data_IF_188250949529
#
_entry.id   IF_188250949529
#
_cell.length_a   1.000
_cell.length_b   1.000
_cell.length_c   1.000
_cell.angle_alpha   90.00
_cell.angle_beta   90.00
_cell.angle_gamma   90.00
#
_symmetry.space_group_name_H-M   'P 1'
#
loop_
_entity.id
_entity.type
_entity.pdbx_description
1 polymer ?
#
# COMPACT_ATOMS: atom_id res chain seq x y z
N UNK A 1 -67.75 -4.52 -28.26
CA UNK A 1 -66.41 -3.73 -28.40
C UNK A 1 -65.37 -4.83 -28.03
N UNK A 2 -64.86 -5.40 -28.92
CA UNK A 2 -63.87 -6.10 -29.32
C UNK A 2 -63.63 -7.42 -27.98
N UNK A 3 -64.19 -8.68 -28.40
CA UNK A 3 -63.54 -9.65 -28.59
C UNK A 3 -62.34 -10.25 -27.74
N UNK A 4 -62.25 -11.44 -27.13
CA UNK A 4 -60.92 -11.78 -26.77
C UNK A 4 -60.56 -12.94 -27.81
N UNK A 5 -59.38 -12.66 -28.18
CA UNK A 5 -58.35 -13.75 -28.74
C UNK A 5 -58.10 -15.08 -27.88
N UNK A 6 -58.05 -16.50 -28.31
CA UNK A 6 -57.57 -17.59 -27.57
C UNK A 6 -55.99 -17.63 -27.91
N UNK A 7 -55.29 -17.75 -26.72
CA UNK A 7 -53.84 -18.14 -26.64
C UNK A 7 -53.51 -19.33 -27.63
N UNK A 8 -52.75 -19.74 -28.41
CA UNK A 8 -51.91 -20.36 -28.64
C UNK A 8 -51.03 -21.30 -27.78
N UNK A 9 -51.06 -22.14 -27.39
CA UNK A 9 -49.42 -23.05 -26.59
C UNK A 9 -48.50 -23.16 -28.34
N UNK A 10 -46.91 -22.91 -27.16
CA UNK A 10 -45.58 -22.76 -27.95
C UNK A 10 -45.88 -24.14 -28.28
N UNK A 11 -44.58 -25.13 -29.15
CA UNK A 11 -44.19 -26.23 -29.92
C UNK A 11 -43.12 -26.33 -28.91
N UNK A 12 -42.70 -27.45 -28.35
CA UNK A 12 -41.89 -28.21 -27.43
C UNK A 12 -40.51 -27.65 -28.38
N UNK A 13 -39.21 -27.47 -27.71
CA UNK A 13 -37.88 -27.23 -28.02
C UNK A 13 -37.41 -28.23 -28.75
N UNK A 14 -36.84 -28.55 -29.74
CA UNK A 14 -35.67 -29.67 -30.46
C UNK A 14 -34.43 -29.37 -29.69
N UNK A 15 -33.77 -31.05 -29.24
CA UNK A 15 -32.73 -31.38 -28.91
C UNK A 15 -31.99 -31.15 -29.91
N UNK A 16 -31.00 -30.81 -30.33
CA UNK A 16 -30.23 -30.78 -31.43
C UNK A 16 -28.86 -32.17 -30.94
N UNK A 17 -28.27 -32.97 -31.89
CA UNK A 17 -27.58 -33.68 -31.72
C UNK A 17 -25.67 -33.43 -31.88
N UNK A 18 -25.41 -33.99 -31.03
CA UNK A 18 -23.82 -33.70 -30.65
C UNK A 18 -23.09 -33.87 -32.16
N UNK A 19 -22.19 -32.78 -32.70
CA UNK A 19 -21.38 -32.83 -33.36
C UNK A 19 -20.13 -34.15 -33.83
N UNK A 20 -20.50 -34.71 -35.52
CA UNK A 20 -19.72 -35.63 -35.35
C UNK A 20 -18.21 -35.56 -36.30
N UNK A 21 -17.43 -36.38 -35.77
CA UNK A 21 -15.79 -36.19 -35.38
C UNK A 21 -15.67 -36.71 -37.13
N UNK A 22 -14.65 -35.99 -37.84
CA UNK A 22 -14.10 -36.77 -38.85
C UNK A 22 -13.09 -37.70 -38.94
N UNK A 23 -13.36 -38.94 -39.88
CA UNK A 23 -12.13 -39.50 -39.87
C UNK A 23 -10.80 -39.40 -40.26
N UNK A 24 -9.83 -39.49 -39.34
CA UNK A 24 -8.14 -39.62 -39.63
C UNK A 24 -7.43 -40.20 -40.54
N UNK A 25 -6.05 -39.32 -40.31
CA UNK A 25 -4.51 -39.66 -41.18
C UNK A 25 -4.20 -40.43 -39.96
N UNK A 26 -3.15 -41.42 -40.22
CA UNK A 26 -2.67 -42.47 -39.66
C UNK A 26 -1.29 -42.37 -39.29
N UNK A 27 -0.95 -41.95 -37.84
CA UNK A 27 -0.07 -43.32 -36.88
C UNK A 27 1.39 -42.97 -36.89
N UNK A 28 1.47 -42.11 -36.44
CA UNK A 28 3.20 -42.63 -35.62
C UNK A 28 3.46 -43.63 -34.48
N UNK A 29 3.98 -44.49 -34.53
CA UNK A 29 4.11 -45.44 -33.53
C UNK A 29 4.71 -45.54 -32.63
N UNK A 30 4.57 -45.59 -31.12
CA UNK A 30 4.59 -46.20 -30.75
C UNK A 30 4.75 -47.22 -29.68
N UNK A 31 5.41 -48.15 -29.42
CA UNK A 31 5.43 -49.48 -28.18
C UNK A 31 5.64 -48.99 -27.13
N UNK A 32 5.12 -49.60 -25.77
CA UNK A 32 3.89 -50.44 -25.59
C UNK A 32 4.72 -51.33 -25.32
N UNK A 33 4.53 -51.29 -23.38
CA UNK A 33 4.18 -52.18 -22.60
C UNK A 33 3.73 -52.04 -21.05
N UNK A 34 3.46 -53.21 -20.01
CA UNK A 34 2.05 -53.20 -19.76
C UNK A 34 1.96 -52.60 -18.01
N UNK A 35 0.33 -52.82 -17.91
CA UNK A 35 0.08 -52.15 -16.66
C UNK A 35 0.56 -53.13 -15.39
N UNK A 36 0.51 -52.27 -14.02
CA UNK A 36 -0.57 -52.94 -12.59
C UNK A 36 1.22 -53.39 -11.77
N UNK A 37 1.73 -52.43 -10.84
CA UNK A 37 1.88 -52.91 -9.51
C UNK A 37 2.12 -51.92 -8.49
N UNK A 38 1.05 -52.19 -7.32
CA UNK A 38 1.13 -50.75 -6.13
C UNK A 38 2.12 -50.88 -5.02
N UNK A 39 3.16 -49.46 -4.89
CA UNK A 39 3.33 -49.65 -3.35
C UNK A 39 4.24 -48.45 -3.77
N UNK A 40 4.74 -47.72 -2.42
CA UNK A 40 3.99 -46.95 -1.88
C UNK A 40 4.39 -45.64 -1.78
N UNK A 41 3.97 -44.94 -0.66
CA UNK A 41 4.25 -43.47 -0.50
C UNK A 41 5.34 -42.74 -0.06
N UNK A 42 6.45 -42.35 -1.01
CA UNK A 42 7.48 -41.29 -0.35
C UNK A 42 7.36 -40.10 0.19
N UNK A 43 8.03 -39.94 0.61
CA UNK A 43 7.69 -38.37 1.51
C UNK A 43 8.54 -37.64 0.54
N UNK A 44 7.98 -36.27 0.10
CA UNK A 44 8.86 -35.21 -0.59
C UNK A 44 10.27 -34.73 0.84
N UNK A 45 11.25 -34.34 0.49
CA UNK A 45 11.82 -33.89 1.30
C UNK A 45 11.83 -31.81 0.86
N UNK A 46 11.65 -31.40 2.18
CA UNK A 46 11.35 -29.88 2.38
C UNK A 46 12.89 -29.35 1.57
N UNK A 47 12.40 -27.97 0.66
CA UNK A 47 13.42 -27.17 0.35
C UNK A 47 14.11 -26.69 1.32
N UNK A 48 15.37 -26.77 1.42
CA UNK A 48 16.58 -26.51 2.56
C UNK A 48 16.42 -24.40 2.33
N UNK A 49 15.93 -23.78 3.29
CA UNK A 49 15.91 -22.55 3.41
C UNK A 49 17.54 -21.72 2.78
N UNK A 50 17.76 -20.78 1.99
CA UNK A 50 19.00 -20.28 1.78
C UNK A 50 18.95 -19.02 2.45
N UNK A 51 19.75 -18.39 3.70
CA UNK A 51 20.01 -17.41 4.46
C UNK A 51 19.83 -16.04 3.83
N UNK A 52 19.13 -15.21 4.29
CA UNK A 52 18.98 -14.11 3.53
C UNK A 52 20.57 -13.17 3.76
N UNK A 53 20.88 -12.84 2.93
CA UNK A 53 22.29 -12.04 3.11
C UNK A 53 21.57 -10.19 3.49
N UNK A 54 21.32 -9.94 4.23
CA UNK A 54 21.20 -8.45 4.83
C UNK A 54 22.06 -7.55 4.33
N UNK A 55 22.25 -6.57 3.68
CA UNK A 55 22.68 -5.02 3.31
C UNK A 55 22.83 -4.56 5.01
N UNK A 56 24.42 -4.06 4.93
CA UNK A 56 25.12 -3.62 6.36
C UNK A 56 24.58 -1.92 6.16
N UNK A 57 23.49 -1.78 7.67
CA UNK A 57 22.91 -0.64 8.31
C UNK A 57 24.49 0.36 8.46
N UNK A 58 23.97 1.43 7.61
CA UNK A 58 25.00 2.51 8.59
C UNK A 58 24.24 3.86 9.57
N UNK A 59 24.80 2.82 11.16
CA UNK A 59 24.81 3.79 12.30
C UNK A 59 24.78 5.28 11.64
N UNK A 60 24.23 6.69 12.31
CA UNK A 60 24.27 7.81 12.48
C UNK A 60 24.04 8.30 13.91
N UNK A 61 24.17 9.20 14.56
CA UNK A 61 23.76 9.58 15.85
C UNK A 61 23.29 10.66 15.32
N UNK A 62 22.05 10.99 16.18
CA UNK A 62 21.53 12.38 16.02
C UNK A 62 21.22 12.71 17.24
N UNK A 63 21.71 13.79 18.56
CA UNK A 63 21.41 14.39 19.09
C UNK A 63 20.23 14.96 19.93
N UNK A 64 20.04 14.83 21.11
CA UNK A 64 19.00 15.06 22.05
C UNK A 64 19.25 16.51 22.74
N UNK A 65 18.42 17.53 22.14
CA UNK A 65 18.37 18.56 23.36
C UNK A 65 16.46 18.73 23.39
N UNK A 66 16.32 19.82 24.81
CA UNK A 66 15.15 19.43 25.83
C UNK A 66 14.35 20.43 25.53
N UNK A 67 13.17 20.24 26.49
CA UNK A 67 12.30 21.27 27.17
C UNK A 67 10.95 21.79 26.44
N UNK A 68 9.72 21.50 26.87
CA UNK A 68 8.66 22.16 27.58
C UNK A 68 7.90 21.43 27.57
N UNK A 69 6.84 21.72 28.80
CA UNK A 69 5.23 20.94 29.40
C UNK A 69 4.55 21.11 29.85
N UNK A 70 3.27 20.35 30.09
CA UNK A 70 2.16 20.18 30.48
C UNK A 70 1.29 22.00 30.36
N UNK A 71 0.00 21.35 30.41
CA UNK A 71 -0.89 20.14 30.87
C UNK A 71 -1.96 19.37 30.16
N UNK A 72 -2.76 18.68 30.21
CA UNK A 72 -3.91 18.31 30.22
C UNK A 72 -4.79 17.94 31.17
N UNK A 73 -6.05 18.20 30.82
CA UNK A 73 -7.33 17.77 31.57
C UNK A 73 -7.84 16.46 31.15
N UNK A 74 -8.09 15.38 31.66
CA UNK A 74 -8.32 15.37 33.51
C UNK A 74 -9.99 14.88 33.83
N UNK A 75 -10.00 13.50 34.03
CA UNK A 75 -11.18 12.93 34.22
C UNK A 75 -10.85 11.52 34.96
N UNK A 76 -11.26 10.92 36.20
CA UNK A 76 -10.94 9.71 36.73
C UNK A 76 -12.54 9.64 37.54
N UNK A 77 -12.84 8.30 37.67
CA UNK A 77 -12.98 8.07 39.35
C UNK A 77 -11.90 6.50 40.14
N UNK A 78 -11.55 6.81 40.78
CA UNK A 78 -12.02 6.05 42.07
C UNK A 78 -12.51 4.32 41.98
N UNK A 79 -11.70 2.83 42.92
CA UNK A 79 -11.17 2.69 43.57
C UNK A 79 -11.01 1.96 44.01
N UNK A 80 -9.66 1.51 45.24
CA UNK A 80 -9.26 0.55 45.91
C UNK A 80 -10.08 0.11 46.73
N UNK A 81 -10.54 -1.22 47.99
CA UNK A 81 -8.96 -1.96 48.44
C UNK A 81 -9.35 -3.12 48.64
N UNK A 82 -7.55 -4.51 48.47
CA UNK A 82 -7.32 -4.90 49.65
C UNK A 82 -6.13 -5.54 49.66
N UNK A 83 -5.71 -5.37 50.67
CA UNK A 83 -3.77 -6.08 51.02
C UNK A 83 -4.33 -7.68 51.14
N UNK A 84 -2.38 -8.22 50.98
CA UNK A 84 -1.92 -9.03 51.04
C UNK A 84 -0.44 -9.32 50.95
N UNK A 85 0.05 -9.70 51.91
CA UNK A 85 2.16 -9.84 51.48
C UNK A 85 1.91 -11.07 52.68
N UNK A 86 2.87 -12.25 52.10
CA UNK A 86 3.91 -12.29 52.73
C UNK A 86 5.33 -12.80 52.15
N UNK A 87 6.51 -12.64 52.39
CA UNK A 87 7.48 -13.08 52.00
C UNK A 87 7.95 -14.95 51.99
N UNK A 88 8.72 -15.54 50.90
CA UNK A 88 9.12 -16.64 50.61
C UNK A 88 10.25 -17.47 49.97
N UNK A 89 11.49 -17.29 50.62
CA UNK A 89 12.32 -17.80 50.56
C UNK A 89 12.39 -18.99 48.91
N UNK A 90 13.61 -18.80 48.37
CA UNK A 90 14.22 -19.52 47.32
C UNK A 90 15.45 -21.13 48.08
N UNK A 91 15.26 -22.04 47.81
CA UNK A 91 16.19 -23.50 47.34
C UNK A 91 15.77 -24.06 46.15
N UNK A 92 16.15 -24.60 45.51
CA UNK A 92 17.90 -24.41 44.90
C UNK A 92 18.04 -25.88 44.14
N UNK A 93 19.09 -25.59 43.51
CA UNK A 93 19.55 -26.84 42.41
C UNK A 93 21.24 -26.50 42.38
N UNK A 94 21.90 -27.44 42.48
CA UNK A 94 23.51 -27.97 41.96
C UNK A 94 23.58 -28.99 41.79
N UNK A 95 24.93 -29.78 41.36
CA UNK A 95 26.12 -28.62 41.66
C UNK A 95 27.21 -28.13 40.21
N UNK A 96 28.52 -27.97 39.99
CA UNK A 96 29.75 -28.43 39.86
C UNK A 96 30.95 -27.77 39.27
N UNK A 97 31.89 -28.29 39.57
CA UNK A 97 33.39 -27.81 38.97
C UNK A 97 33.70 -26.43 39.35
N UNK A 98 35.15 -26.56 39.78
CA UNK A 98 35.17 -25.11 40.40
C UNK A 98 37.07 -25.43 39.92
N UNK A 99 37.35 -24.81 39.16
CA UNK A 99 38.87 -24.52 38.42
C UNK A 99 39.19 -22.81 38.66
N UNK A 100 40.37 -22.26 38.59
CA UNK A 100 40.31 -20.89 38.82
C UNK A 100 41.35 -20.12 37.13
N UNK A 101 40.63 -19.33 36.74
CA UNK A 101 41.62 -18.72 35.58
C UNK A 101 43.23 -18.08 36.22
N UNK A 102 44.18 -18.55 35.88
CA UNK A 102 45.61 -17.83 35.84
C UNK A 102 45.60 -16.38 35.26
N UNK A 103 46.43 -15.63 36.34
CA UNK A 103 46.77 -14.24 35.65
C UNK A 103 47.46 -14.36 34.53
N UNK A 104 47.10 -13.72 33.50
CA UNK A 104 47.28 -13.14 31.84
C UNK A 104 47.94 -11.75 32.08
N UNK A 105 49.71 -11.67 32.24
CA UNK A 105 50.48 -10.40 31.89
C UNK A 105 50.08 -9.69 30.72
N UNK A 106 49.63 -8.44 30.74
CA UNK A 106 49.32 -7.77 29.34
C UNK A 106 51.17 -7.30 29.09
N UNK A 107 51.30 -8.24 27.90
CA UNK A 107 52.79 -7.83 26.85
C UNK A 107 52.28 -7.05 25.51
N UNK A 108 52.68 -6.17 25.84
CA UNK A 108 52.91 -4.64 25.08
C UNK A 108 54.02 -4.90 24.01
N UNK A 109 53.59 -4.85 22.51
CA UNK A 109 54.62 -4.48 22.09
C UNK A 109 55.51 -3.35 21.35
N UNK A 110 56.34 -3.02 21.68
CA UNK A 110 57.09 -1.73 21.39
C UNK A 110 57.35 -1.45 20.23
N UNK A 111 56.91 -0.16 19.73
CA UNK A 111 57.25 0.62 18.48
C UNK A 111 58.26 1.82 18.20
N UNK A 112 58.39 2.34 18.29
CA UNK A 112 60.36 3.24 17.79
C UNK A 112 59.67 4.87 17.77
N UNK A 113 60.22 5.74 18.35
CA UNK A 113 60.05 7.08 18.35
C UNK A 113 61.01 7.77 16.95
N UNK A 114 60.50 8.47 16.29
CA UNK A 114 60.82 9.75 15.97
C UNK A 114 59.93 10.90 16.37
N UNK A 115 60.08 11.91 17.25
CA UNK A 115 60.58 13.34 17.52
C UNK A 115 59.92 14.45 16.49
N UNK A 116 59.49 15.18 17.01
CA UNK A 116 58.41 16.73 16.96
C UNK A 116 59.03 17.53 17.55
N UNK A 117 60.15 18.50 17.35
CA UNK A 117 60.30 19.66 18.24
C UNK A 117 60.62 20.96 16.99
N UNK A 118 60.63 22.03 17.23
CA UNK A 118 60.72 23.27 16.81
C UNK A 118 60.04 24.54 15.74
N UNK A 119 59.28 25.06 16.62
CA UNK A 119 58.72 26.42 15.54
C UNK A 119 59.94 26.94 15.66
N UNK A 120 60.18 27.11 14.87
CA UNK A 120 61.26 28.86 14.08
C UNK A 120 60.93 29.31 13.04
N UNK A 121 61.62 30.68 13.07
CA UNK A 121 60.92 31.16 12.25
C UNK A 121 61.82 31.51 10.95
N UNK A 122 61.49 32.05 9.76
CA UNK A 122 62.31 32.41 8.43
C UNK A 122 61.95 34.57 8.08
N UNK A 123 63.22 34.67 7.59
CA UNK A 123 62.97 36.59 7.65
C UNK A 123 62.62 37.17 6.65
N UNK A 124 63.04 38.59 7.18
CA UNK A 124 62.83 39.91 6.04
C UNK A 124 63.68 39.86 4.98
N UNK A 125 63.40 40.94 4.19
CA UNK A 125 63.11 41.80 3.81
C UNK A 125 62.37 42.24 2.49
N UNK A 126 61.76 43.37 1.70
CA UNK A 126 62.01 44.64 2.28
C UNK A 126 61.10 45.08 1.22
N UNK A 127 61.53 46.91 1.15
CA UNK A 127 61.10 48.00 -0.20
C UNK A 127 59.68 48.23 -0.63
N UNK A 128 58.88 49.23 0.25
CA UNK A 128 57.31 49.45 0.53
C UNK A 128 56.69 50.55 -0.45
N UNK A 129 55.89 50.94 -0.28
CA UNK A 129 55.31 51.75 -1.06
C UNK A 129 54.61 52.98 0.09
N UNK A 130 53.85 54.22 -0.37
CA UNK A 130 53.11 55.00 0.77
C UNK A 130 52.00 54.74 0.98
N UNK A 131 50.89 55.38 2.32
CA UNK A 131 49.72 55.04 2.58
C UNK A 131 48.30 55.93 1.61
N UNK A 132 47.43 55.47 1.05
CA UNK A 132 46.52 56.11 0.30
C UNK A 132 45.89 57.18 1.25
N UNK A 133 44.91 58.28 0.33
CA UNK A 133 44.49 59.01 1.31
C UNK A 133 43.03 59.42 1.90
N UNK A 134 43.24 59.68 3.39
CA UNK A 134 42.09 60.19 3.49
C UNK A 134 41.15 61.22 3.22
N UNK A 135 39.92 60.59 2.34
CA UNK A 135 38.69 61.11 2.06
C UNK A 135 37.31 60.89 3.02
N UNK A 136 36.68 61.82 3.06
CA UNK A 136 35.98 62.45 4.35
C UNK A 136 34.54 61.54 4.06
N UNK A 137 33.77 61.15 5.11
CA UNK A 137 32.77 60.54 5.14
C UNK A 137 31.58 61.84 5.59
N UNK A 138 30.41 61.30 5.48
CA UNK A 138 29.73 62.90 5.33
C UNK A 138 28.76 63.33 4.36
N UNK A 139 27.63 62.57 3.88
CA UNK A 139 26.19 63.11 3.06
C UNK A 139 25.50 61.95 2.74
N UNK A 140 26.04 60.62 2.47
CA UNK A 140 25.36 59.88 2.01
C UNK A 140 24.71 58.60 2.53
N UNK A 141 25.00 58.53 3.75
CA UNK A 141 24.42 57.33 4.66
C UNK A 141 22.98 58.16 5.01
N UNK A 142 22.86 59.39 5.14
CA UNK A 142 21.74 59.68 6.25
C UNK A 142 20.51 59.54 5.01
N UNK A 143 20.82 59.81 3.12
CA UNK A 143 20.21 59.82 2.69
C UNK A 143 19.57 57.85 2.09
N UNK A 144 20.07 57.23 2.30
CA UNK A 144 19.73 55.67 1.84
C UNK A 144 19.28 54.85 3.32
N UNK A 145 19.19 56.06 4.60
CA UNK A 145 18.52 55.57 5.74
C UNK A 145 17.69 55.68 5.63
N UNK A 146 16.72 57.11 5.46
CA UNK A 146 15.84 57.71 4.82
C UNK A 146 15.56 57.05 3.78
N UNK A 147 16.19 56.45 2.54
CA UNK A 147 15.02 55.95 1.67
C UNK A 147 14.64 54.29 2.08
N UNK A 148 15.59 53.70 2.46
CA UNK A 148 15.28 52.53 3.24
C UNK A 148 13.88 52.81 4.11
N UNK A 149 13.83 53.51 5.29
CA UNK A 149 12.86 53.43 6.08
C UNK A 149 11.50 53.75 5.55
N UNK A 150 11.33 54.72 4.21
CA UNK A 150 10.17 55.35 3.50
C UNK A 150 9.83 53.87 2.40
N UNK A 151 11.01 53.29 1.82
CA UNK A 151 10.31 51.88 1.13
C UNK A 151 10.01 50.57 2.21
N UNK A 152 10.38 50.65 3.81
CA UNK A 152 9.53 49.97 4.52
C UNK A 152 8.56 50.49 5.17
N UNK A 153 8.01 51.58 5.29
CA UNK A 153 6.66 51.83 5.20
C UNK A 153 5.84 52.14 4.54
N UNK A 154 6.12 52.12 3.27
CA UNK A 154 5.63 52.08 1.70
C UNK A 154 4.98 51.16 1.72
N UNK A 155 5.96 49.51 1.69
CA UNK A 155 5.86 48.24 1.88
C UNK A 155 4.33 47.78 3.04
N UNK A 156 4.83 48.13 4.22
CA UNK A 156 3.81 48.42 4.97
C UNK A 156 2.61 48.94 4.72
N UNK A 157 2.37 50.16 4.82
CA UNK A 157 0.63 50.43 3.71
C UNK A 157 0.76 49.93 2.77
N UNK A 158 1.40 49.03 1.79
CA UNK A 158 0.65 48.57 0.50
C UNK A 158 0.31 47.08 1.40
N UNK A 159 0.94 46.77 2.36
CA UNK A 159 0.29 45.28 2.90
C UNK A 159 -0.91 45.03 3.27
N UNK A 160 -0.83 46.62 4.39
CA UNK A 160 -1.84 46.70 5.24
C UNK A 160 -3.03 47.71 4.44
N UNK A 161 -2.83 47.98 2.83
CA UNK A 161 -4.05 48.27 2.24
C UNK A 161 -4.45 46.85 1.03
N UNK A 162 -3.70 45.89 1.09
CA UNK A 162 -3.75 44.71 0.59
C UNK A 162 -4.77 44.08 1.36
N UNK A 163 -4.48 43.78 2.59
CA UNK A 163 -5.39 43.32 3.64
C UNK A 163 -6.48 44.08 3.69
N UNK A 164 -6.64 45.19 3.41
CA UNK A 164 -8.44 45.49 3.74
C UNK A 164 -9.15 45.58 2.25
N UNK A 165 -8.53 45.32 1.35
CA UNK A 165 -9.04 45.24 0.03
C UNK A 165 -9.89 44.23 -0.19
N UNK A 166 -9.01 42.85 0.67
CA UNK A 166 -9.17 41.27 0.48
C UNK A 166 -10.12 41.50 1.79
N UNK A 167 -10.14 41.85 3.18
CA UNK A 167 -11.36 41.88 4.04
C UNK A 167 -12.50 42.65 3.53
N UNK A 168 -12.75 43.16 2.81
CA UNK A 168 -13.86 44.18 2.25
C UNK A 168 -14.79 43.62 0.97
N UNK A 169 -13.91 42.09 1.09
CA UNK A 169 -15.01 40.85 -0.90
C UNK A 169 -14.60 40.01 -0.38
N UNK A 170 -14.45 38.93 0.84
CA UNK A 170 -15.09 38.05 1.13
C UNK A 170 -16.12 38.07 2.45
N UNK A 171 -17.26 38.64 1.28
CA UNK A 171 -18.86 37.90 1.28
C UNK A 171 -18.85 36.72 1.24
N UNK A 172 -19.31 35.91 1.98
CA UNK A 172 -19.11 34.18 2.47
C UNK A 172 -19.67 33.47 1.67
N UNK A 173 -18.87 33.50 0.19
CA UNK A 173 -19.08 31.67 -0.28
C UNK A 173 -18.45 30.94 0.47
N UNK A 174 -18.94 30.29 1.42
CA UNK A 174 -18.46 28.93 2.15
C UNK A 174 -18.48 28.47 0.52
N UNK A 175 -17.54 27.79 0.10
CA UNK A 175 -17.22 26.91 0.00
C UNK A 175 -17.02 25.59 0.13
N UNK A 176 -18.19 24.92 0.62
CA UNK A 176 -18.60 23.59 1.20
C UNK A 176 -17.52 22.46 0.57
N UNK A 177 -16.67 22.09 1.86
CA UNK A 177 -15.62 20.75 1.13
C UNK A 177 -16.20 19.88 2.05
N UNK A 178 -17.79 19.35 1.90
CA UNK A 178 -17.79 18.39 2.24
C UNK A 178 -17.24 16.83 1.44
N UNK A 179 -16.92 16.49 2.34
CA UNK A 179 -16.25 15.17 1.71
C UNK A 179 -17.12 14.03 1.66
N UNK A 180 -17.07 12.85 1.19
CA UNK A 180 -17.88 11.81 0.89
C UNK A 180 -19.50 12.25 -0.01
N UNK A 181 -19.10 11.51 -0.88
CA UNK A 181 -20.70 10.56 -1.51
C UNK A 181 -21.83 10.99 -0.62
N UNK A 182 -23.02 11.78 -0.85
CA UNK A 182 -24.08 12.31 -0.11
C UNK A 182 -24.44 10.63 0.37
N UNK A 183 -24.36 9.70 1.29
CA UNK A 183 -24.94 9.12 2.26
C UNK A 183 -26.31 9.51 2.37
N UNK A 184 -26.97 8.61 1.66
CA UNK A 184 -28.57 9.31 1.36
C UNK A 184 -29.43 9.83 2.86
N UNK A 185 -29.84 11.44 2.76
CA UNK A 185 -29.94 11.01 4.69
C UNK A 185 -31.55 11.01 4.96
N UNK A 186 -31.84 10.00 4.27
CA UNK A 186 -32.90 8.72 4.08
C UNK A 186 -33.02 7.81 3.56
N UNK A 187 -31.37 7.19 4.15
CA UNK A 187 -30.97 5.93 4.27
C UNK A 187 -31.47 5.84 5.97
N UNK A 188 -31.78 5.10 6.42
CA UNK A 188 -31.89 4.39 7.54
C UNK A 188 -30.47 3.88 7.68
N UNK A 189 -29.87 4.26 9.24
CA UNK A 189 -28.57 3.60 9.07
C UNK A 189 -28.84 2.31 9.32
N UNK A 190 -27.90 1.20 8.63
CA UNK A 190 -28.01 -0.06 7.91
C UNK A 190 -27.79 -0.58 9.58
N UNK A 191 -28.35 -1.75 9.98
CA UNK A 191 -28.02 -2.26 10.83
C UNK A 191 -26.87 -3.44 10.70
N UNK A 192 -26.10 -3.12 11.76
CA UNK A 192 -25.06 -4.18 11.52
C UNK A 192 -25.05 -5.72 11.10
N UNK A 193 -26.31 -6.27 11.15
CA UNK A 193 -27.02 -7.33 10.93
C UNK A 193 -26.94 -7.18 9.39
N UNK A 194 -27.25 -6.19 8.70
CA UNK A 194 -27.61 -6.31 6.99
C UNK A 194 -26.44 -6.16 6.49
N UNK A 195 -25.13 -5.05 7.39
CA UNK A 195 -23.97 -4.89 6.86
C UNK A 195 -23.16 -6.11 6.98
N UNK A 196 -23.55 -6.59 7.72
CA UNK A 196 -22.94 -8.60 7.83
C UNK A 196 -23.26 -9.22 6.62
N UNK A 197 -24.64 -9.07 6.17
CA UNK A 197 -25.26 -9.56 5.08
C UNK A 197 -24.61 -9.41 3.61
N UNK A 198 -24.29 -7.79 3.90
CA UNK A 198 -23.47 -6.85 2.63
C UNK A 198 -22.33 -7.77 2.18
N UNK A 199 -21.40 -8.21 3.35
CA UNK A 199 -20.15 -8.40 3.13
C UNK A 199 -20.12 -10.29 2.59
N UNK A 200 -21.10 -11.01 3.52
CA UNK A 200 -21.21 -12.93 3.73
C UNK A 200 -21.67 -12.99 2.48
N UNK A 201 -22.33 -12.15 1.35
CA UNK A 201 -23.81 -12.44 0.39
C UNK A 201 -23.85 -11.05 -0.63
N UNK A 202 -22.53 -9.98 -0.97
CA UNK A 202 -22.95 -9.30 -1.55
C UNK A 202 -23.22 -9.84 -3.10
N UNK A 203 -24.02 -9.52 -4.11
CA UNK A 203 -24.68 -9.50 -5.44
C UNK A 203 -23.24 -9.69 -6.36
N UNK A 204 -22.10 -9.27 -6.25
CA UNK A 204 -21.03 -9.15 -7.20
C UNK A 204 -20.80 -10.79 -6.82
N UNK A 205 -20.91 -11.75 -6.02
CA UNK A 205 -20.27 -13.31 -6.02
C UNK A 205 -20.96 -13.57 -7.49
N UNK A 206 -22.41 -13.05 -7.72
CA UNK A 206 -23.21 -14.06 -8.50
C UNK A 206 -22.84 -13.71 -10.16
N UNK A 207 -22.27 -12.81 -10.04
CA UNK A 207 -21.56 -12.49 -11.53
C UNK A 207 -20.77 -13.16 -12.03
N UNK A 208 -20.11 -14.50 -11.78
CA UNK A 208 -18.69 -15.78 -12.31
C UNK A 208 -17.85 -14.12 -12.10
N UNK A 209 -17.19 -15.02 -13.64
CA UNK A 209 -16.05 -13.95 -13.91
C UNK A 209 -16.15 -12.62 -14.26
N UNK A 210 -14.84 -12.02 -14.61
CA UNK A 210 -14.91 -10.95 -16.05
C UNK A 210 -15.07 -11.22 -17.35
N UNK A 211 -15.03 -10.58 -17.81
CA UNK A 211 -14.76 -10.99 -19.29
C UNK A 211 -13.21 -11.35 -19.96
N UNK A 212 -13.16 -11.89 -20.67
CA UNK A 212 -11.43 -11.64 -21.40
C UNK A 212 -11.53 -10.35 -22.16
N UNK A 213 -10.52 -9.56 -21.64
CA UNK A 213 -10.58 -8.14 -21.43
C UNK A 213 -9.25 -8.32 -22.73
N UNK A 214 -9.07 -7.05 -23.57
CA UNK A 214 -8.14 -6.32 -24.28
C UNK A 214 -7.42 -5.12 -23.79
N UNK A 215 -6.65 -5.67 -22.79
CA UNK A 215 -5.48 -4.67 -22.12
C UNK A 215 -4.21 -4.79 -22.49
N UNK A 216 -3.86 -4.58 -23.75
CA UNK A 216 -2.26 -4.83 -24.36
C UNK A 216 -0.91 -4.40 -23.42
N UNK A 217 -0.37 -5.02 -22.92
CA UNK A 217 0.53 -4.79 -22.14
C UNK A 217 1.48 -3.58 -22.31
N UNK A 218 1.54 -2.31 -21.72
CA UNK A 218 2.16 -1.14 -21.91
C UNK A 218 3.60 -1.08 -21.67
N UNK A 219 5.05 -0.65 -22.25
CA UNK A 219 6.05 -0.30 -21.82
C UNK A 219 6.21 0.67 -20.53
N UNK A 220 6.34 0.53 -19.62
CA UNK A 220 6.79 1.22 -18.21
C UNK A 220 7.65 2.44 -18.88
N UNK A 221 8.69 1.91 -19.50
CA UNK A 221 9.20 2.75 -20.36
C UNK A 221 10.87 3.14 -19.47
N UNK A 222 11.25 4.40 -19.29
CA UNK A 222 12.30 4.70 -17.73
C UNK A 222 11.90 4.82 -16.68
N UNK A 223 10.26 4.49 -16.38
CA UNK A 223 9.29 5.04 -15.40
C UNK A 223 10.16 5.97 -14.44
N UNK A 224 9.98 7.24 -15.43
CA UNK A 224 10.17 8.81 -14.86
C UNK A 224 8.13 9.05 -14.52
N UNK A 225 8.26 9.84 -13.93
CA UNK A 225 6.45 10.45 -13.71
C UNK A 225 5.75 10.32 -14.82
N UNK A 226 6.31 10.80 -15.76
CA UNK A 226 4.92 10.91 -17.39
C UNK A 226 4.85 9.43 -17.52
N UNK A 227 5.98 8.42 -18.11
CA UNK A 227 5.91 7.62 -18.14
C UNK A 227 4.81 6.27 -17.38
N UNK A 228 5.25 6.14 -15.85
CA UNK A 228 4.47 5.86 -15.21
C UNK A 228 2.87 6.52 -15.04
N UNK A 229 2.33 7.32 -15.05
CA UNK A 229 1.40 7.67 -15.18
C UNK A 229 0.69 7.53 -17.04
N UNK A 230 0.97 7.41 -17.61
CA UNK A 230 0.56 6.92 -18.65
C UNK A 230 0.47 5.05 -19.03
N UNK A 231 1.36 4.37 -18.40
CA UNK A 231 0.84 3.26 -17.80
C UNK A 231 -0.02 2.90 -16.95
N UNK A 232 -0.05 3.99 -16.05
CA UNK A 232 -1.31 3.73 -14.80
C UNK A 232 -2.87 4.19 -15.64
N UNK A 233 -2.69 5.51 -16.50
CA UNK A 233 -3.78 5.69 -16.93
C UNK A 233 -4.07 4.37 -18.06
N UNK A 234 -3.27 3.70 -18.78
CA UNK A 234 -3.85 2.61 -19.94
C UNK A 234 -4.38 1.91 -19.05
N UNK A 235 -3.86 1.10 -17.49
CA UNK A 235 -4.16 0.02 -17.05
C UNK A 235 -5.64 0.73 -16.01
N UNK A 236 -6.02 1.14 -15.70
CA UNK A 236 -6.96 1.91 -15.34
C UNK A 236 -8.32 1.71 -16.17
N UNK A 237 -8.05 2.33 -17.87
CA UNK A 237 -8.68 2.19 -18.84
C UNK A 237 -9.41 0.84 -18.83
N UNK A 238 -8.42 -0.32 -18.67
CA UNK A 238 -8.78 -1.48 -19.03
C UNK A 238 -9.39 -2.15 -17.53
N UNK A 239 -9.28 -1.34 -16.49
CA UNK A 239 -9.82 -1.88 -15.08
C UNK A 239 -11.18 -1.29 -15.47
N UNK A 240 -11.41 -0.25 -15.47
CA UNK A 240 -12.50 0.43 -16.09
C UNK A 240 -14.04 -0.26 -16.79
N UNK A 241 -13.12 -0.95 -17.55
CA UNK A 241 -13.80 -1.65 -18.94
C UNK A 241 -14.41 -3.35 -18.74
N UNK A 242 -13.42 -3.40 -18.02
CA UNK A 242 -13.87 -4.73 -17.11
C UNK A 242 -14.13 -4.70 -16.28
N UNK A 243 -14.17 -4.13 -15.07
CA UNK A 243 -14.90 -3.87 -14.04
C UNK A 243 -16.55 -2.91 -14.02
N UNK A 244 -16.49 -2.37 -15.06
CA UNK A 244 -17.95 -1.65 -14.65
C UNK A 244 -19.20 -2.48 -14.91
N UNK A 245 -19.30 -3.47 -16.43
CA UNK A 245 -20.12 -4.57 -16.35
C UNK A 245 -20.48 -5.14 -15.50
N UNK A 246 -19.58 -5.63 -14.45
CA UNK A 246 -19.85 -6.64 -13.87
C UNK A 246 -20.58 -6.17 -12.07
N UNK A 247 -20.04 -5.01 -11.97
CA UNK A 247 -20.40 -3.92 -10.86
C UNK A 247 -21.88 -3.82 -11.52
N UNK A 248 -22.18 -3.07 -12.33
CA UNK A 248 -23.63 -2.86 -12.91
C UNK A 248 -25.03 -4.05 -13.10
N UNK A 249 -23.91 -5.16 -13.47
CA UNK A 249 -25.13 -6.73 -13.42
C UNK A 249 -25.05 -7.19 -12.03
N UNK A 250 -24.25 -6.63 -11.40
CA UNK A 250 -24.71 -7.04 -9.61
C UNK A 250 -25.85 -5.51 -9.18
N UNK A 251 -25.96 -4.64 -10.04
CA UNK A 251 -27.22 -4.07 -9.85
C UNK A 251 -26.61 -2.86 -9.11
N UNK A 252 -25.20 -2.59 -9.11
CA UNK A 252 -24.81 -1.47 -8.23
C UNK A 252 -24.92 -0.04 -9.31
N UNK A 253 -24.51 1.09 -8.87
CA UNK A 253 -24.47 2.20 -9.46
C UNK A 253 -22.38 1.63 -9.98
N UNK A 254 -21.69 2.51 -10.97
CA UNK A 254 -20.36 2.58 -11.10
C UNK A 254 -19.81 4.41 -11.36
N UNK A 255 -18.98 4.72 -10.24
CA UNK A 255 -18.24 5.89 -11.40
C UNK A 255 -16.60 5.16 -11.19
N UNK A 256 -16.14 5.42 -12.34
CA UNK A 256 -14.66 5.60 -13.00
C UNK A 256 -13.92 6.51 -11.84
N UNK A 257 -12.69 5.89 -10.66
CA UNK A 257 -12.23 6.45 -9.81
C UNK A 257 -10.37 7.14 -10.69
N UNK A 258 -10.67 8.37 -9.73
CA UNK A 258 -9.93 9.22 -10.07
C UNK A 258 -8.13 8.68 -10.05
N UNK A 259 -7.39 9.42 -10.85
CA UNK A 259 -5.66 8.92 -10.38
C UNK A 259 -5.11 10.24 -9.81
N UNK A 260 -4.18 9.70 -9.43
CA UNK A 260 -3.28 11.00 -9.12
C UNK A 260 -1.64 10.24 -8.85
N UNK A 261 -0.93 10.25 -9.68
CA UNK A 261 0.66 9.74 -9.67
C UNK A 261 1.44 11.01 -9.47
N UNK A 262 2.22 10.71 -8.06
CA UNK A 262 3.48 11.51 -7.52
C UNK A 262 4.89 10.96 -7.25
N UNK A 263 5.45 11.94 -7.12
CA UNK A 263 7.08 11.87 -6.58
C UNK A 263 7.46 12.68 -5.80
N UNK A 264 6.36 13.18 -4.60
CA UNK A 264 6.27 14.60 -3.80
C UNK A 264 5.27 14.13 -3.07
N UNK A 265 5.64 14.98 -1.75
CA UNK A 265 4.52 15.12 -0.36
C UNK A 265 2.93 15.36 -0.91
N UNK A 266 2.11 15.00 -0.86
CA UNK A 266 0.48 15.02 -0.93
C UNK A 266 0.04 14.87 0.34
N UNK A 267 -1.27 15.79 0.12
CA UNK A 267 -2.37 15.78 1.22
C UNK A 267 -3.60 15.17 0.68
N UNK A 268 -4.51 14.16 1.31
CA UNK A 268 -5.53 13.47 0.64
C UNK A 268 -6.48 13.50 2.10
N UNK A 269 -8.09 13.57 1.36
CA UNK A 269 -8.74 13.15 2.51
C UNK A 269 -8.28 11.77 3.29
N UNK A 270 -7.95 11.07 3.25
CA UNK A 270 -7.61 9.79 3.41
C UNK A 270 -6.35 9.77 4.66
N UNK A 271 -5.53 11.07 4.49
CA UNK A 271 -4.02 11.62 4.72
C UNK A 271 -2.93 11.49 4.22
N UNK A 272 -1.89 11.98 4.35
CA UNK A 272 -1.03 12.25 4.07
C UNK A 272 0.41 11.47 3.44
N UNK A 273 0.31 11.60 2.09
CA UNK A 273 1.25 10.42 1.86
C UNK A 273 2.59 10.85 1.34
N UNK A 274 3.94 10.55 1.40
CA UNK A 274 4.98 11.15 1.13
C UNK A 274 6.19 9.62 0.93
N UNK A 275 6.79 10.17 -0.60
CA UNK A 275 8.22 9.26 -0.83
C UNK A 275 9.18 9.13 0.13
N UNK A 276 9.12 9.84 1.41
CA UNK A 276 10.54 9.46 2.46
C UNK A 276 9.59 8.76 3.52
N UNK A 277 7.96 8.29 3.19
CA UNK A 277 7.95 7.43 4.35
C UNK A 277 8.69 5.88 4.20
N UNK A 278 8.90 5.73 2.75
CA UNK A 278 9.21 4.67 2.00
C UNK A 278 8.48 3.28 2.01
N UNK A 279 6.88 3.41 2.18
CA UNK A 279 6.35 2.17 2.77
C UNK A 279 4.99 2.11 1.77
N UNK A 280 4.54 3.22 1.45
CA UNK A 280 3.43 3.62 0.29
C UNK A 280 3.53 3.22 -1.02
N UNK A 281 2.78 2.54 -1.77
CA UNK A 281 3.34 2.09 -3.19
C UNK A 281 2.23 2.79 -3.49
N UNK A 282 1.00 2.54 -3.37
CA UNK A 282 -0.35 3.25 -3.90
C UNK A 282 -1.03 2.91 -3.05
N UNK A 283 -2.41 3.67 -3.18
CA UNK A 283 -3.67 3.62 -2.14
C UNK A 283 -4.95 4.10 -2.56
N UNK A 284 -5.85 3.37 -2.69
CA UNK A 284 -7.24 4.04 -3.05
C UNK A 284 -7.69 4.87 -1.69
N UNK A 285 -8.63 6.16 -2.06
CA UNK A 285 -9.03 6.71 -1.10
C UNK A 285 -10.67 6.80 -0.76
N UNK A 286 -11.24 6.00 -0.40
CA UNK A 286 -12.97 6.13 -0.41
C UNK A 286 -14.06 7.26 -0.87
N UNK A 287 -12.48 8.22 0.66
CA UNK A 287 -13.76 9.35 0.06
C UNK A 287 -13.73 10.11 -0.66
N UNK A 288 -12.82 10.01 -1.54
CA UNK A 288 -13.00 10.99 -2.78
C UNK A 288 -12.56 10.01 -4.04
N UNK A 289 -13.03 8.88 -3.89
CA UNK A 289 -12.68 7.82 -4.90
C UNK A 289 -11.78 7.94 -5.97
N UNK A 290 -10.27 8.03 -5.71
CA UNK A 290 -9.56 8.69 -6.07
C UNK A 290 -7.96 7.48 -5.80
N UNK A 291 -7.41 6.72 -6.46
CA UNK A 291 -6.43 6.07 -6.46
C UNK A 291 -5.10 7.03 -6.62
N UNK A 292 -3.91 6.83 -5.73
CA UNK A 292 -3.08 7.46 -5.30
C UNK A 292 -1.57 6.38 -5.64
N UNK A 293 -0.92 6.75 -6.79
CA UNK A 293 0.36 6.04 -6.79
C UNK A 293 1.80 6.54 -7.14
N UNK A 294 2.97 5.97 -5.71
CA UNK A 294 4.24 6.85 -5.55
C UNK A 294 5.43 5.75 -6.64
N UNK A 295 5.52 6.98 -7.46
CA UNK A 295 6.38 6.85 -8.83
C UNK A 295 7.85 6.10 -8.03
N UNK A 296 8.30 6.84 -7.08
CA UNK A 296 9.51 6.76 -6.63
C UNK A 296 9.66 5.35 -6.09
N UNK A 297 8.41 4.94 -4.94
CA UNK A 297 8.83 3.70 -4.39
C UNK A 297 7.96 2.38 -5.15
N UNK A 298 7.33 2.50 -6.00
CA UNK A 298 7.11 2.06 -6.91
C UNK A 298 8.34 1.11 -8.02
N UNK A 299 9.08 2.37 -8.57
CA UNK A 299 10.29 1.86 -9.01
C UNK A 299 11.52 1.47 -8.25
N UNK A 300 11.41 1.96 -6.96
CA UNK A 300 12.59 1.66 -5.85
C UNK A 300 12.39 0.15 -5.53
N UNK A 301 11.01 -0.99 -5.51
CA UNK A 301 10.43 -1.72 -5.08
C UNK A 301 10.73 -2.51 -6.52
N UNK A 302 10.05 -3.06 -7.20
CA UNK A 302 9.90 -3.67 -8.42
C UNK A 302 10.97 -3.08 -9.39
N UNK A 303 11.47 -2.73 -9.54
CA UNK A 303 11.90 -1.89 -10.48
C UNK A 303 11.60 -2.26 -11.87
N UNK A 304 11.49 -2.85 -12.83
CA UNK A 304 11.27 -2.83 -14.59
C UNK A 304 9.99 -4.19 -14.10
N UNK A 305 9.23 -4.35 -13.60
CA UNK A 305 8.44 -5.59 -13.35
C UNK A 305 7.24 -5.22 -13.28
N UNK A 306 6.73 -4.77 -14.61
CA UNK A 306 5.60 -4.57 -15.13
C UNK A 306 4.10 -5.20 -14.17
N UNK A 307 4.48 -6.75 -14.43
CA UNK A 307 3.34 -7.50 -13.53
C UNK A 307 3.22 -7.09 -12.06
N UNK A 308 4.45 -6.21 -11.12
CA UNK A 308 4.69 -5.88 -9.84
C UNK A 308 3.41 -4.62 -9.87
N UNK A 309 3.42 -3.60 -10.74
CA UNK A 309 2.83 -2.79 -11.26
C UNK A 309 1.60 -3.14 -11.40
N UNK A 310 0.82 -3.99 -12.50
CA UNK A 310 -0.36 -4.30 -12.56
C UNK A 310 -1.26 -4.83 -11.38
N UNK A 311 -0.53 -5.37 -10.79
CA UNK A 311 -1.11 -6.26 -9.33
C UNK A 311 -0.97 -5.32 -8.27
N UNK A 312 -0.37 -4.39 -8.17
CA UNK A 312 -0.49 -3.76 -7.03
C UNK A 312 -1.95 -2.47 -7.13
N UNK A 313 -1.73 -1.66 -8.95
CA UNK A 313 -2.97 -1.11 -9.28
C UNK A 313 -4.35 -2.07 -9.52
N UNK A 314 -3.89 -3.38 -9.44
CA UNK A 314 -5.03 -3.89 -9.42
C UNK A 314 -6.19 -3.84 -8.01
N UNK A 315 -5.44 -4.41 -7.33
CA UNK A 315 -5.07 -4.26 -5.21
C UNK A 315 -5.94 -3.05 -5.17
N UNK A 316 -5.25 -1.95 -5.54
CA UNK A 316 -6.06 -0.90 -5.22
C UNK A 316 -7.72 -0.49 -5.87
N UNK A 317 -7.76 -1.33 -7.12
CA UNK A 317 -9.10 -1.03 -7.75
C UNK A 317 -10.06 -1.89 -7.05
N UNK A 318 -9.32 -2.97 -6.81
CA UNK A 318 -10.39 -4.11 -6.27
C UNK A 318 -10.77 -3.18 -4.73
N UNK A 319 -9.84 -2.77 -4.05
CA UNK A 319 -10.93 -0.93 -3.02
C UNK A 319 -11.93 -0.48 -3.56
N UNK A 320 -11.43 0.08 -5.20
CA UNK A 320 -12.55 0.85 -5.15
C UNK A 320 -13.67 -0.25 -6.02
N UNK A 321 -13.73 -1.13 -6.33
CA UNK A 321 -14.70 -2.56 -6.31
C UNK A 321 -15.62 -2.14 -5.16
N UNK A 322 -14.62 -2.80 -3.84
CA UNK A 322 -15.31 -2.47 -2.97
C UNK A 322 -16.22 -1.69 -2.34
N UNK A 323 -15.82 -0.37 -2.84
CA UNK A 323 -16.65 0.71 -2.60
C UNK A 323 -18.19 0.73 -3.80
N UNK A 324 -17.77 0.47 -4.67
CA UNK A 324 -19.24 0.87 -5.41
C UNK A 324 -20.21 -0.08 -4.98
N UNK A 325 -19.50 -1.57 -4.36
CA UNK A 325 -20.42 -2.47 -4.26
C UNK A 325 -21.24 -2.11 -2.59
N UNK A 326 -20.50 -1.60 -1.84
CA UNK A 326 -21.22 -0.95 -0.56
C UNK A 326 -20.25 -1.72 0.56
N UNK A 327 -19.14 -2.84 0.13
CA UNK A 327 -18.48 -3.68 1.13
C UNK A 327 -17.44 -2.74 2.15
N UNK A 328 -16.74 -1.44 1.75
CA UNK A 328 -16.34 -0.68 2.44
C UNK A 328 -16.93 -0.41 3.15
N UNK A 329 -18.15 0.38 3.39
CA UNK A 329 -19.05 0.91 4.51
C UNK A 329 -19.89 -0.11 5.24
N UNK A 330 -20.15 -1.39 4.63
CA UNK A 330 -20.40 -2.44 5.37
C UNK A 330 -19.11 -3.47 6.51
N UNK A 331 -17.84 -3.35 5.98
CA UNK A 331 -16.94 -3.45 6.71
C UNK A 331 -16.91 -2.45 7.69
N UNK A 332 -16.96 -0.87 7.76
CA UNK A 332 -16.52 -0.31 8.83
C UNK A 332 -17.79 -0.24 9.75
N UNK A 333 -18.85 -0.66 9.35
CA UNK A 333 -19.82 -0.68 10.24
C UNK A 333 -20.01 -1.62 11.14
N UNK A 334 -19.53 -3.15 10.47
CA UNK A 334 -19.39 -4.70 11.45
C UNK A 334 -18.23 -4.20 12.36
N UNK A 335 -17.36 -3.35 11.83
CA UNK A 335 -15.56 -3.66 12.77
C UNK A 335 -15.76 -2.64 13.68
N UNK A 336 -16.92 -1.19 13.45
CA UNK A 336 -16.98 -0.61 14.94
C UNK A 336 -17.63 -1.84 16.09
N UNK A 337 -18.37 -2.42 15.50
CA UNK A 337 -19.18 -3.29 16.58
C UNK A 337 -18.56 -4.53 16.70
N UNK A 338 -17.69 -4.89 15.64
CA UNK A 338 -16.89 -6.17 16.76
C UNK A 338 -15.55 -5.67 16.28
N UNK A 339 -14.90 -4.98 17.00
CA UNK A 339 -13.70 -4.03 17.55
C UNK A 339 -12.41 -5.24 18.01
N UNK A 340 -13.35 -6.46 18.63
CA UNK A 340 -12.34 -7.55 19.21
C UNK A 340 -11.40 -8.42 17.84
N UNK A 341 -12.80 -8.22 16.83
CA UNK A 341 -12.26 -9.40 15.78
C UNK A 341 -11.62 -8.08 14.63
N UNK A 342 -11.52 -7.03 14.71
CA UNK A 342 -10.94 -5.75 13.20
C UNK A 342 -9.97 -5.90 12.83
N UNK A 343 -9.09 -6.70 12.95
CA UNK A 343 -7.43 -7.36 12.55
C UNK A 343 -8.06 -8.40 11.21
N UNK A 344 -8.84 -9.66 12.16
CA UNK A 344 -9.50 -10.09 10.76
C UNK A 344 -10.53 -10.09 9.92
N UNK A 345 -11.02 -8.72 10.20
CA UNK A 345 -11.68 -7.90 9.22
C UNK A 345 -11.21 -7.29 8.24
N UNK A 346 -10.24 -6.35 8.56
CA UNK A 346 -8.83 -6.00 7.53
C UNK A 346 -8.58 -7.05 6.96
N UNK A 347 -8.31 -7.87 7.44
CA UNK A 347 -7.30 -8.95 6.65
C UNK A 347 -8.64 -9.88 5.71
N UNK A 348 -9.83 -9.89 5.65
CA UNK A 348 -10.68 -10.64 5.04
C UNK A 348 -10.91 -9.35 3.70
N UNK A 349 -10.91 -7.91 4.20
CA UNK A 349 -10.86 -7.01 2.90
C UNK A 349 -9.76 -6.84 2.15
N UNK A 350 -8.33 -6.50 2.61
CA UNK A 350 -7.50 -7.00 1.78
C UNK A 350 -7.00 -7.95 1.03
N UNK A 351 -7.16 -9.07 1.29
CA UNK A 351 -6.93 -10.50 0.94
C UNK A 351 -8.30 -10.38 -0.41
N UNK A 352 -9.27 -9.87 -0.05
CA UNK A 352 -10.51 -10.27 -1.42
C UNK A 352 -9.71 -8.56 -2.28
N UNK A 353 -9.37 -7.73 -1.94
CA UNK A 353 -8.90 -6.37 -2.89
C UNK A 353 -7.80 -7.10 -3.87
N UNK A 354 -7.21 -8.22 -3.12
CA UNK A 354 -5.46 -9.25 -3.96
C UNK A 354 -6.42 -9.92 -4.79
N UNK A 355 -7.69 -10.63 -3.64
CA UNK A 355 -7.70 -11.93 -5.21
C UNK A 355 -8.72 -10.99 -6.23
N UNK A 356 -9.27 -10.06 -6.37
CA UNK A 356 -9.86 -8.71 -7.02
C UNK A 356 -8.76 -8.26 -8.45
N UNK A 357 -7.44 -7.69 -7.94
CA UNK A 357 -6.55 -7.87 -8.81
C UNK A 357 -6.24 -8.76 -9.17
N UNK A 358 -6.09 -10.10 -8.59
CA UNK A 358 -5.85 -11.46 -9.43
C UNK A 358 -6.64 -11.80 -10.61
N UNK A 359 -7.74 -11.82 -10.44
CA UNK A 359 -9.17 -12.27 -11.09
C UNK A 359 -8.89 -11.10 -12.22
N UNK A 360 -8.89 -9.02 -12.06
CA UNK A 360 -8.73 -8.63 -13.23
C UNK A 360 -7.22 -9.39 -14.42
N UNK A 361 -6.03 -9.95 -13.70
CA UNK A 361 -4.87 -9.99 -14.37
C UNK A 361 -5.09 -11.78 -15.11
N UNK A 362 -6.05 -12.20 -14.61
CA UNK A 362 -6.35 -13.33 -15.48
C UNK A 362 -7.48 -13.31 -16.29
N UNK A 363 -8.14 -11.96 -16.40
CA UNK A 363 -9.15 -11.81 -17.51
C UNK A 363 -8.51 -11.15 -18.45
N UNK A 364 -7.47 -10.22 -18.22
CA UNK A 364 -6.54 -10.28 -19.52
C UNK A 364 -5.14 -10.73 -19.60
N UNK A 365 -5.07 -11.62 -19.49
CA UNK A 365 -4.22 -12.73 -19.68
C UNK A 365 -3.40 -13.07 -20.85
N UNK A 366 -4.63 -13.04 -21.82
CA UNK A 366 -4.31 -13.32 -23.64
C UNK A 366 -3.76 -11.66 -24.41
N UNK A 367 -4.00 -10.57 -23.89
CA UNK A 367 -3.84 -9.32 -24.09
C UNK A 367 -2.48 -8.93 -23.54
N UNK A 368 -2.44 -9.07 -22.29
CA UNK A 368 -1.36 -8.75 -21.41
C UNK A 368 -0.43 -10.23 -21.18
N UNK A 369 0.65 -10.47 -22.25
CA UNK A 369 0.70 -11.92 -22.02
C UNK A 369 1.51 -12.26 -20.49
N UNK A 370 1.12 -13.32 -19.42
CA UNK A 370 1.25 -13.85 -18.29
C UNK A 370 2.40 -14.97 -19.17
N UNK A 371 3.64 -14.61 -19.15
CA UNK A 371 4.69 -15.97 -19.33
C UNK A 371 5.43 -16.43 -18.45
N UNK A 372 5.38 -17.85 -18.22
CA UNK A 372 6.37 -18.36 -16.99
C UNK A 372 7.25 -17.47 -16.58
N UNK A 373 7.99 -16.64 -16.89
CA UNK A 373 8.87 -15.58 -16.17
C UNK A 373 7.91 -14.69 -15.42
N UNK A 374 6.57 -14.43 -15.86
CA UNK A 374 5.84 -13.28 -15.78
C UNK A 374 5.13 -13.62 -14.36
N UNK A 375 4.69 -15.02 -14.59
CA UNK A 375 3.95 -15.95 -13.47
C UNK A 375 4.48 -16.34 -12.21
N UNK A 376 6.15 -16.69 -12.72
CA UNK A 376 7.44 -16.48 -11.07
C UNK A 376 7.50 -15.35 -10.72
N UNK A 377 7.43 -14.19 -11.23
CA UNK A 377 7.31 -12.74 -11.21
C UNK A 377 6.24 -12.12 -9.96
N UNK A 378 4.28 -12.51 -10.71
CA UNK A 378 3.26 -12.52 -9.71
C UNK A 378 3.48 -13.26 -8.54
N UNK A 379 3.92 -14.47 -8.93
CA UNK A 379 3.73 -15.14 -7.74
C UNK A 379 4.96 -14.65 -6.15
N UNK A 380 5.74 -14.18 -6.61
CA UNK A 380 7.31 -13.21 -5.83
C UNK A 380 6.61 -12.17 -5.41
N UNK A 381 5.69 -11.72 -5.92
CA UNK A 381 5.42 -10.10 -5.36
C UNK A 381 4.29 -10.60 -4.60
N UNK A 382 2.99 -11.09 -4.73
CA UNK A 382 2.14 -11.58 -4.17
C UNK A 382 2.89 -11.72 -2.89
N UNK A 383 3.62 -12.97 -2.70
CA UNK A 383 3.91 -13.46 -1.33
C UNK A 383 5.38 -12.03 -0.56
N UNK A 384 5.01 -10.80 -1.38
CA UNK A 384 5.71 -9.78 -0.23
C UNK A 384 4.60 -8.58 0.20
N UNK A 385 3.50 -8.27 -0.08
CA UNK A 385 2.54 -7.79 0.25
C UNK A 385 2.20 -7.93 1.78
N UNK A 386 2.64 -9.33 2.43
CA UNK A 386 1.93 -9.87 3.48
C UNK A 386 2.75 -9.23 5.09
N UNK A 387 1.83 -9.53 6.11
CA UNK A 387 2.32 -9.03 7.28
C UNK A 387 2.77 -10.53 8.76
N UNK A 388 3.17 -10.69 8.25
CA UNK A 388 4.20 -11.98 8.81
C UNK A 388 4.23 -12.00 10.55
N UNK A 389 3.50 -13.10 11.14
CA UNK A 389 3.54 -12.80 12.47
C UNK A 389 4.92 -12.11 13.23
N UNK A 390 4.92 -11.35 14.06
CA UNK A 390 6.19 -10.68 14.49
C UNK A 390 6.79 -10.03 13.33
N UNK A 391 6.36 -9.56 13.15
CA UNK A 391 6.24 -8.36 11.60
C UNK A 391 7.00 -6.86 12.62
N UNK A 392 7.55 -6.22 11.20
CA UNK A 392 8.06 -4.68 11.97
C UNK A 392 6.75 -3.77 12.63
N UNK A 393 5.52 -3.69 12.07
CA UNK A 393 4.68 -3.19 11.98
C UNK A 393 3.55 -3.49 13.14
N UNK A 394 3.59 -4.25 13.94
CA UNK A 394 2.92 -4.64 15.09
C UNK A 394 1.39 -5.05 14.63
N UNK A 395 0.86 -4.84 13.63
CA UNK A 395 -0.63 -4.87 13.61
C UNK A 395 -0.64 -5.79 12.01
N UNK A 396 -1.59 -6.38 12.31
CA UNK A 396 -1.75 -7.81 11.21
C UNK A 396 -3.12 -7.66 10.66
N UNK A 397 -3.13 -6.61 9.59
CA UNK A 397 -4.40 -5.73 8.53
C UNK A 397 -4.43 -6.66 7.19
N UNK A 398 -3.13 -7.30 6.61
CA UNK A 398 -2.82 -7.51 5.12
C UNK A 398 -3.08 -8.86 4.96
N UNK A 399 -2.75 -9.86 6.17
CA UNK A 399 -2.45 -11.21 6.15
C UNK A 399 -1.21 -11.57 5.62
N UNK A 400 -0.73 -12.74 5.92
CA UNK A 400 0.50 -13.32 5.57
C UNK A 400 1.03 -13.33 4.15
N UNK A 401 1.87 -13.43 3.90
CA UNK A 401 2.50 -13.72 2.06
C UNK A 401 1.95 -15.15 1.97
N UNK A 402 1.61 -16.14 2.67
CA UNK A 402 0.87 -17.29 1.73
C UNK A 402 -0.13 -17.10 1.67
N UNK A 403 -1.03 -16.66 2.76
CA UNK A 403 -2.33 -15.84 2.34
C UNK A 403 -2.29 -15.03 1.23
N UNK A 404 -1.94 -13.47 0.83
CA UNK A 404 -1.68 -13.14 -0.41
C UNK A 404 -1.54 -14.07 -1.88
N UNK A 405 -0.62 -14.74 -1.64
CA UNK A 405 -0.53 -15.66 -2.58
C UNK A 405 -1.16 -16.35 -3.24
N UNK A 406 -1.81 -17.16 -2.17
CA UNK A 406 -3.29 -17.90 -2.33
C UNK A 406 -4.13 -17.59 -3.48
N UNK A 407 -5.01 -15.88 -2.00
CA UNK A 407 -6.04 -15.09 -3.14
C UNK A 407 -5.73 -14.82 -4.28
N UNK A 408 -4.57 -13.79 -4.88
CA UNK A 408 -4.06 -13.38 -6.10
C UNK A 408 -4.21 -14.46 -6.92
N UNK A 409 -3.75 -15.75 -6.32
CA UNK A 409 -3.64 -17.22 -7.66
C UNK A 409 -5.01 -17.44 -7.44
N UNK A 410 -6.01 -17.63 -6.67
CA UNK A 410 -7.43 -17.90 -6.88
C UNK A 410 -8.17 -17.38 -8.06
N UNK A 411 -8.21 -16.02 -7.74
CA UNK A 411 -8.47 -14.91 -8.63
C UNK A 411 -7.61 -15.66 -10.24
N UNK A 412 -6.42 -15.39 -10.33
CA UNK A 412 -6.05 -14.96 -11.47
C UNK A 412 -6.29 -16.58 -12.30
N UNK A 413 -6.28 -17.39 -11.27
CA UNK A 413 -6.78 -18.82 -11.95
C UNK A 413 -8.05 -19.42 -12.06
N UNK A 414 -9.50 -19.06 -11.74
CA UNK A 414 -10.49 -19.47 -11.07
C UNK A 414 -11.05 -18.53 -12.23
N UNK A 415 -10.97 -17.17 -12.48
CA UNK A 415 -12.51 -16.63 -13.05
C UNK A 415 -13.70 -16.61 -12.56
N UNK A 416 -13.52 -16.18 -11.04
CA UNK A 416 -14.94 -16.42 -10.77
C UNK A 416 -15.08 -15.16 -9.03
N UNK A 417 -15.88 -14.87 -9.16
CA UNK A 417 -15.91 -13.83 -8.04
C UNK A 417 -16.50 -14.48 -6.72
N UNK A 418 -17.40 -15.62 -6.86
CA UNK A 418 -17.46 -16.41 -5.76
C UNK A 418 -16.54 -16.75 -5.16
N UNK A 419 -15.26 -17.06 -5.50
CA UNK A 419 -13.90 -17.43 -4.95
C UNK A 419 -12.70 -16.66 -4.58
N UNK A 420 -13.53 -14.97 -4.71
CA UNK A 420 -13.41 -13.95 -3.91
C UNK A 420 -13.35 -13.81 -2.85
N UNK A 421 -14.76 -14.89 -2.20
CA UNK A 421 -15.69 -14.03 -0.80
C UNK A 421 -14.81 -14.61 0.30
N UNK A 422 -13.80 -13.86 0.46
CA UNK A 422 -13.11 -13.78 1.65
C UNK A 422 -13.56 -13.70 3.39
N UNK A 423 -15.16 -12.87 3.00
CA UNK A 423 -16.06 -12.85 4.04
C UNK A 423 -16.37 -14.31 5.34
N UNK A 424 -16.86 -14.90 4.05
CA UNK A 424 -17.06 -16.54 4.46
C UNK A 424 -16.29 -17.56 4.44
N UNK A 425 -14.53 -17.44 4.32
CA UNK A 425 -13.45 -18.40 4.02
C UNK A 425 -12.74 -18.57 5.97
N UNK A 426 -12.81 -19.87 5.80
CA UNK A 426 -12.37 -19.93 7.14
C UNK A 426 -11.30 -19.45 7.32
N UNK A 427 -10.76 -18.56 8.92
CA UNK A 427 -10.18 -18.19 9.46
C UNK A 427 -8.51 -18.19 9.33
N UNK A 428 -8.22 -19.81 8.77
CA UNK A 428 -6.90 -19.79 8.58
C UNK A 428 -6.32 -19.65 6.80
N UNK A 429 -7.49 -19.53 6.09
CA UNK A 429 -6.88 -19.04 5.11
C UNK A 429 -7.21 -17.46 5.03
N UNK A 430 -7.17 -16.35 5.64
CA UNK A 430 -7.09 -15.17 6.37
C UNK A 430 -6.27 -15.02 7.19
N UNK A 431 -5.51 -15.70 7.11
CA UNK A 431 -3.96 -15.35 8.50
C UNK A 431 -3.38 -14.63 7.98
#
# INVERSE_FOLDING_TARGET
MSDSEPTRPLPPARVLPPPSVPPGYPGARYQGQPSAQQQPSSAYPSPQQQPYQGYPGQQQPYPSAPYAGSPQHGYAPQGYPQQWQPQGHAQGYVPLGAYPPPSVQQYRPQYPPQQLHGAYQHPQWGYGWPPPPRRRRGAKVTLALVGALAVVVFVLVLANAITRTVAETTDSVAVDHSPARASNPNADPVDATDARAVLDGNTLYDQGGLANGDCPARDLGDAGTAEQTAFYEALMSCLNEEWRPAVESAGYGYTDPGLVVFDADINTPCGNASPQDGRTLAFYCPSDEVMYADVSQMRKYFGDNDVAYAIVIGHEFGHHVQNEVGALDAFETVSYDDFDNRLELNRRVELQASCLGGLFLGAIAESYPMDETKLQQLSRVAGSFGDEPGGHDGDRDHGSGASNREWISTGYGDNDLAGCNTFTAPGDQVD
#
